data_IF_254075309674
#
_entry.id   IF_254075309674
#
_cell.length_a   1.000
_cell.length_b   1.000
_cell.length_c   1.000
_cell.angle_alpha   90.00
_cell.angle_beta   90.00
_cell.angle_gamma   90.00
#
_symmetry.space_group_name_H-M   'P 1'
#
loop_
_entity.id
_entity.type
_entity.pdbx_description
1 polymer ?
#
# COMPACT_ATOMS: atom_id res chain seq x y z
N UNK A 1 13.15 -31.22 -5.70
CA UNK A 1 14.95 -31.87 -6.22
C UNK A 1 15.11 -30.67 -5.59
N UNK A 2 16.50 -30.40 -6.17
CA UNK A 2 17.79 -29.42 -5.34
C UNK A 2 17.27 -28.27 -6.38
N UNK A 3 17.73 -26.94 -6.14
CA UNK A 3 17.58 -25.95 -6.69
C UNK A 3 19.09 -25.20 -6.60
N UNK A 4 19.08 -24.12 -7.25
CA UNK A 4 20.27 -23.10 -6.41
C UNK A 4 19.48 -21.94 -6.01
N UNK A 5 19.69 -21.88 -5.06
CA UNK A 5 19.32 -20.48 -3.91
C UNK A 5 20.25 -19.18 -4.04
N UNK A 6 19.91 -17.83 -4.42
CA UNK A 6 20.16 -17.15 -4.74
C UNK A 6 20.71 -16.28 -3.37
N UNK A 7 19.44 -16.47 -2.42
CA UNK A 7 19.64 -16.26 -0.81
C UNK A 7 20.86 -16.52 -0.36
N UNK A 8 21.30 -17.50 -0.63
CA UNK A 8 21.96 -18.44 0.10
C UNK A 8 23.70 -19.44 -0.60
N UNK A 9 23.40 -18.65 -1.89
CA UNK A 9 24.55 -18.68 -2.87
C UNK A 9 24.56 -19.53 -3.21
N UNK A 10 24.15 -20.87 -2.92
CA UNK A 10 24.05 -22.78 -3.21
C UNK A 10 23.04 -23.69 -3.69
N UNK A 11 23.50 -24.31 -3.80
CA UNK A 11 22.19 -25.83 -4.03
C UNK A 11 21.57 -25.68 -2.74
N UNK A 12 20.20 -26.31 -2.76
CA UNK A 12 19.30 -26.24 -1.46
C UNK A 12 18.65 -27.06 -1.81
N UNK A 13 17.87 -27.75 -0.73
CA UNK A 13 16.94 -28.53 -0.83
C UNK A 13 15.58 -27.91 -0.19
N UNK A 14 14.28 -28.34 -0.59
CA UNK A 14 13.34 -27.92 -0.15
C UNK A 14 13.52 -28.80 1.28
N UNK A 15 12.91 -27.90 2.32
CA UNK A 15 12.68 -27.91 3.82
C UNK A 15 11.23 -29.19 3.91
N UNK A 16 11.46 -30.10 4.94
CA UNK A 16 10.33 -30.73 5.02
C UNK A 16 9.61 -30.60 6.28
N UNK A 17 9.94 -29.14 6.56
CA UNK A 17 9.39 -28.58 8.02
C UNK A 17 8.04 -27.29 8.14
N UNK A 18 7.67 -27.45 6.73
CA UNK A 18 6.53 -26.67 6.71
C UNK A 18 5.39 -26.80 7.52
N UNK A 19 5.09 -27.76 7.94
CA UNK A 19 4.08 -28.85 9.07
C UNK A 19 3.90 -27.27 10.16
N UNK A 20 5.09 -27.24 10.64
CA UNK A 20 5.40 -26.37 12.17
C UNK A 20 5.23 -25.26 12.35
N UNK A 21 5.32 -24.39 10.68
CA UNK A 21 5.51 -23.22 10.60
C UNK A 21 3.90 -22.93 10.58
N UNK A 22 2.96 -24.13 9.49
CA UNK A 22 1.42 -24.33 9.14
C UNK A 22 0.80 -23.83 10.65
N UNK A 23 1.31 -24.72 11.39
CA UNK A 23 0.58 -24.69 12.82
C UNK A 23 1.10 -23.74 13.84
N UNK A 24 1.69 -23.03 13.36
CA UNK A 24 2.60 -22.03 14.77
C UNK A 24 1.41 -20.46 13.91
N UNK A 25 1.89 -20.31 12.42
CA UNK A 25 0.87 -19.14 12.12
C UNK A 25 -0.31 -19.71 12.53
N UNK A 26 -1.07 -21.07 12.10
CA UNK A 26 -2.77 -21.26 12.07
C UNK A 26 -2.92 -20.58 13.93
N UNK A 27 -2.49 -20.98 14.63
CA UNK A 27 -2.19 -20.80 15.79
C UNK A 27 -2.27 -19.30 16.41
N UNK A 28 -1.53 -18.68 15.39
CA UNK A 28 -1.60 -16.95 15.82
C UNK A 28 -2.09 -16.49 15.27
N UNK A 29 -2.82 -16.72 14.73
CA UNK A 29 -3.54 -16.46 13.78
C UNK A 29 -5.40 -16.04 14.11
N UNK A 30 -5.52 -17.39 14.82
CA UNK A 30 -6.54 -17.92 15.45
C UNK A 30 -6.43 -16.80 17.10
N UNK A 31 -5.32 -16.56 17.60
CA UNK A 31 -5.14 -16.04 18.89
C UNK A 31 -5.66 -14.04 18.65
N UNK A 32 -4.82 -13.87 17.64
CA UNK A 32 -5.18 -12.48 17.35
C UNK A 32 -6.20 -12.46 16.52
N UNK A 33 -7.56 -12.99 15.88
CA UNK A 33 -8.91 -12.86 15.98
C UNK A 33 -9.47 -12.86 16.68
N UNK A 34 -9.09 -13.80 17.97
CA UNK A 34 -9.80 -13.65 19.27
C UNK A 34 -9.56 -12.22 19.75
N UNK A 35 -8.67 -11.91 19.70
CA UNK A 35 -8.08 -10.51 20.28
C UNK A 35 -8.71 -9.28 19.69
N UNK A 36 -9.18 -9.38 18.34
CA UNK A 36 -8.90 -8.44 17.83
C UNK A 36 -10.74 -8.37 17.87
N UNK A 37 -11.65 -9.67 18.05
CA UNK A 37 -12.75 -9.88 18.54
C UNK A 37 -13.42 -8.68 19.35
N UNK A 38 -12.35 -8.39 20.57
CA UNK A 38 -12.56 -7.70 21.63
C UNK A 38 -12.56 -6.28 21.52
N UNK A 39 -11.27 -5.97 20.66
CA UNK A 39 -10.84 -4.76 19.81
C UNK A 39 -11.87 -3.75 19.05
N UNK A 40 -12.74 -4.63 18.08
CA UNK A 40 -13.40 -3.95 17.02
C UNK A 40 -14.32 -3.44 18.00
N UNK A 41 -14.55 -2.16 16.50
CA UNK A 41 -16.26 -1.79 17.09
C UNK A 41 -16.88 -1.61 16.49
N UNK A 42 -18.36 -1.53 16.29
CA UNK A 42 -19.05 -1.76 15.25
C UNK A 42 -18.94 -0.27 13.86
N UNK A 43 -17.96 -0.80 13.16
CA UNK A 43 -17.41 -0.01 12.25
C UNK A 43 -17.79 -0.94 10.64
N UNK A 44 -18.11 -0.17 9.77
CA UNK A 44 -18.57 -1.05 8.43
C UNK A 44 -17.00 -0.90 7.52
N UNK A 45 -16.52 -1.70 7.19
CA UNK A 45 -15.52 -1.92 6.58
C UNK A 45 -15.36 -2.46 5.20
N UNK A 46 -15.22 -2.42 3.76
CA UNK A 46 -15.14 -2.76 3.08
C UNK A 46 -13.84 -2.32 1.98
N UNK A 47 -13.27 -3.58 1.21
CA UNK A 47 -12.36 -4.13 0.47
C UNK A 47 -12.83 -3.79 -1.23
N UNK A 48 -12.18 -2.29 -1.66
CA UNK A 48 -12.33 -2.56 -3.23
C UNK A 48 -10.66 -2.85 -3.74
N UNK A 49 -11.02 -3.12 -4.98
CA UNK A 49 -9.95 -3.73 -5.91
C UNK A 49 -10.23 -3.09 -6.84
N UNK A 50 -8.85 -2.44 -7.80
CA UNK A 50 -8.72 -1.55 -9.33
C UNK A 50 -7.80 -0.90 -8.83
N UNK A 51 -7.98 -0.30 -9.80
CA UNK A 51 -6.87 1.22 -10.19
C UNK A 51 -7.33 2.67 -9.67
N UNK A 52 -6.61 3.24 -8.37
CA UNK A 52 -7.09 3.59 -7.75
C UNK A 52 -6.78 5.14 -8.17
N UNK A 53 -6.22 5.68 -9.80
CA UNK A 53 -6.40 6.54 -10.41
C UNK A 53 -7.69 6.83 -10.89
N UNK A 54 -8.08 5.76 -11.09
CA UNK A 54 -9.50 5.78 -12.36
C UNK A 54 -10.97 5.74 -11.42
N UNK A 55 -10.57 4.34 -10.39
CA UNK A 55 -11.82 3.11 -9.79
C UNK A 55 -12.94 4.89 -9.44
N UNK A 56 -14.14 4.40 -9.74
CA UNK A 56 -15.03 5.12 -8.82
C UNK A 56 -15.89 4.45 -7.56
N UNK A 57 -15.16 4.96 -6.27
CA UNK A 57 -15.00 4.50 -5.07
C UNK A 57 -16.53 4.33 -4.47
N UNK A 58 -17.82 5.24 -5.18
CA UNK A 58 -18.66 5.40 -4.76
C UNK A 58 -19.75 4.28 -5.87
N UNK A 59 -19.54 3.48 -6.92
CA UNK A 59 -20.40 3.17 -8.04
C UNK A 59 -19.45 1.66 -6.90
N UNK A 60 -18.54 1.71 -6.84
CA UNK A 60 -17.84 0.01 -6.28
C UNK A 60 -18.67 -0.08 -4.58
N UNK A 61 -18.78 0.98 -4.10
CA UNK A 61 -19.33 0.72 -2.46
C UNK A 61 -20.71 0.61 -2.57
N UNK A 62 -21.73 1.20 -3.68
CA UNK A 62 -22.90 0.96 -3.99
C UNK A 62 -23.22 -0.48 -4.34
N UNK A 63 -22.54 -0.98 -4.87
CA UNK A 63 -22.41 -2.75 -5.43
C UNK A 63 -22.60 -3.22 -4.50
N UNK A 64 -21.91 -3.26 -3.46
CA UNK A 64 -21.51 -3.82 -1.77
C UNK A 64 -22.81 -3.21 -0.77
N UNK A 65 -22.75 -2.29 -0.59
CA UNK A 65 -23.77 -1.66 0.25
C UNK A 65 -24.25 -0.63 -0.17
N UNK A 66 -25.97 -0.31 -0.40
CA UNK A 66 -26.13 1.12 -1.07
C UNK A 66 -26.32 1.87 0.45
N UNK A 67 -26.31 1.82 1.47
CA UNK A 67 -27.00 2.67 2.36
C UNK A 67 -25.55 3.24 2.85
N UNK A 68 -24.33 2.62 2.91
CA UNK A 68 -23.21 2.83 3.28
C UNK A 68 -22.55 4.35 2.00
N UNK A 69 -22.93 3.29 0.61
CA UNK A 69 -22.67 4.55 -0.07
C UNK A 69 -23.71 6.00 -0.43
N UNK A 70 -24.86 5.95 -0.33
CA UNK A 70 -25.39 7.22 0.65
C UNK A 70 -24.73 7.94 1.18
N UNK A 71 -24.60 7.24 2.50
CA UNK A 71 -23.68 7.70 4.00
C UNK A 71 -22.41 8.26 3.18
N UNK A 72 -21.50 7.52 2.45
CA UNK A 72 -20.62 8.35 1.67
C UNK A 72 -20.48 9.35 0.91
N UNK A 73 -21.71 9.49 0.09
CA UNK A 73 -22.02 10.58 -0.66
C UNK A 73 -22.57 11.95 0.44
N UNK A 74 -22.71 11.93 1.59
CA UNK A 74 -23.51 12.89 2.70
C UNK A 74 -21.64 13.17 3.19
N UNK A 75 -21.83 12.28 3.58
CA UNK A 75 -20.53 12.73 5.19
C UNK A 75 -18.92 12.73 4.07
N UNK A 76 -18.80 12.29 3.20
CA UNK A 76 -17.56 12.62 2.32
C UNK A 76 -16.27 11.63 3.55
N UNK A 77 -15.19 11.50 2.85
CA UNK A 77 -14.14 10.76 3.88
C UNK A 77 -13.98 11.85 3.96
N UNK A 78 -13.18 11.87 5.52
CA UNK A 78 -12.54 12.38 6.48
C UNK A 78 -10.76 12.67 5.75
N UNK A 79 -10.14 11.49 5.60
CA UNK A 79 -8.90 11.97 4.95
C UNK A 79 -8.55 10.44 4.56
N UNK A 80 -7.08 10.42 4.33
CA UNK A 80 -6.79 9.03 3.76
C UNK A 80 -5.10 8.98 4.89
N UNK A 81 -4.87 7.41 5.21
CA UNK A 81 -3.60 7.45 5.33
C UNK A 81 -3.05 6.34 4.60
N UNK A 82 -2.19 6.66 3.95
CA UNK A 82 -1.12 5.51 3.11
C UNK A 82 -0.03 5.20 3.04
N UNK A 83 0.37 4.12 2.43
CA UNK A 83 1.94 3.59 2.30
C UNK A 83 2.07 3.70 0.48
N UNK A 84 1.82 4.82 -0.39
CA UNK A 84 2.40 4.25 -1.43
C UNK A 84 3.10 3.86 -2.10
N UNK A 85 3.34 3.23 -3.16
CA UNK A 85 4.45 1.97 -3.88
C UNK A 85 5.39 2.78 -3.67
N UNK A 86 7.07 1.89 -3.56
CA UNK A 86 8.06 2.85 -3.68
C UNK A 86 8.70 3.01 -4.70
N UNK A 87 9.04 3.80 -5.15
CA UNK A 87 9.97 4.09 -6.87
C UNK A 87 10.75 2.32 -7.12
N UNK A 88 9.90 1.92 -8.37
CA UNK A 88 10.96 0.71 -8.57
C UNK A 88 11.52 0.14 -7.71
N UNK A 89 10.98 -0.63 -6.63
CA UNK A 89 11.58 -1.53 -5.55
C UNK A 89 11.24 -2.43 -5.60
N UNK A 90 10.35 -3.11 -5.68
CA UNK A 90 9.47 -4.35 -6.08
C UNK A 90 8.37 -4.08 -7.11
N UNK A 91 8.34 -5.52 -7.41
CA UNK A 91 7.00 -6.23 -8.50
C UNK A 91 5.81 -6.99 -7.39
N UNK A 92 4.74 -5.23 -6.93
CA UNK A 92 4.22 -6.22 -6.20
C UNK A 92 3.25 -7.71 -5.93
N UNK A 93 2.99 -7.79 -7.33
CA UNK A 93 1.93 -9.02 -7.63
C UNK A 93 3.04 -10.07 -7.82
N UNK A 94 4.00 -10.21 -8.22
CA UNK A 94 5.41 -10.66 -8.51
C UNK A 94 5.61 -11.56 -7.06
N UNK A 95 6.26 -10.57 -6.12
CA UNK A 95 6.49 -11.03 -4.44
C UNK A 95 5.23 -11.61 -3.65
N UNK A 96 4.02 -10.76 -4.22
CA UNK A 96 2.68 -12.03 -3.62
C UNK A 96 2.29 -13.10 -4.06
N UNK A 97 2.93 -13.51 -5.38
CA UNK A 97 2.06 -14.39 -6.41
C UNK A 97 1.42 -15.82 -6.23
N UNK A 98 2.14 -16.15 -5.18
CA UNK A 98 0.94 -17.44 -4.37
C UNK A 98 0.01 -17.21 -3.71
N UNK A 99 -0.35 -15.59 -2.89
CA UNK A 99 -1.17 -15.26 -2.44
C UNK A 99 -2.24 -15.11 -3.94
N UNK A 100 -2.09 -14.34 -4.80
CA UNK A 100 -2.82 -14.54 -5.93
C UNK A 100 -3.57 -16.00 -6.49
N UNK A 101 -2.24 -17.07 -6.47
CA UNK A 101 -2.67 -18.47 -6.72
C UNK A 101 -3.53 -18.84 -5.75
N UNK A 102 -3.06 -19.05 -4.62
CA UNK A 102 -4.13 -19.81 -3.76
C UNK A 102 -5.22 -19.44 -3.12
N UNK A 103 -5.55 -17.78 -3.79
CA UNK A 103 -7.04 -17.53 -3.27
C UNK A 103 -7.41 -17.01 -4.55
N UNK A 104 -6.93 -17.71 -6.02
CA UNK A 104 -8.11 -17.57 -7.29
C UNK A 104 -7.86 -16.05 -7.68
N UNK A 105 -7.09 -14.93 -7.00
CA UNK A 105 -7.11 -13.81 -7.67
C UNK A 105 -6.47 -13.41 -8.86
N UNK A 106 -7.90 -12.35 -9.53
CA UNK A 106 -7.07 -12.06 -10.93
C UNK A 106 -5.66 -10.97 -10.41
N UNK A 107 -4.47 -11.16 -11.46
CA UNK A 107 -3.44 -10.27 -11.08
C UNK A 107 -3.67 -9.33 -12.31
N UNK A 108 -3.56 -8.12 -11.89
CA UNK A 108 -3.27 -6.83 -13.19
C UNK A 108 -1.88 -5.63 -12.71
N UNK A 109 -1.17 -7.08 -13.08
CA UNK A 109 0.47 -6.36 -13.35
C UNK A 109 0.66 -5.18 -14.14
N UNK A 110 0.01 -5.20 -14.82
CA UNK A 110 0.37 -3.51 -16.05
C UNK A 110 -0.68 -2.68 -15.23
N UNK A 111 -1.13 -2.56 -13.76
CA UNK A 111 -1.74 -1.07 -13.25
C UNK A 111 -0.61 -1.02 -12.15
N UNK A 112 0.38 -1.60 -11.88
CA UNK A 112 1.09 -1.18 -11.22
C UNK A 112 1.69 0.06 -11.43
N UNK A 113 2.18 0.90 -10.16
CA UNK A 113 2.43 2.21 -10.15
C UNK A 113 3.98 2.01 -9.96
N UNK A 114 5.20 2.19 -11.13
CA UNK A 114 6.55 2.16 -10.68
C UNK A 114 6.79 0.56 -10.28
N UNK A 115 7.00 -0.60 -11.43
CA UNK A 115 7.09 -1.59 -10.67
C UNK A 115 8.78 -1.73 -10.83
N UNK A 116 9.49 -2.42 -10.19
CA UNK A 116 10.96 -3.53 -10.23
C UNK A 116 11.28 -2.96 -11.59
N UNK A 117 10.34 -4.10 -12.16
CA UNK A 117 10.95 -4.01 -13.57
C UNK A 117 10.93 -3.26 -14.20
N UNK A 118 10.25 -2.06 -14.27
CA UNK A 118 10.49 -0.38 -14.78
C UNK A 118 11.97 0.42 -14.56
N UNK A 119 12.37 -0.30 -13.22
CA UNK A 119 13.50 0.54 -12.76
C UNK A 119 13.31 1.70 -12.45
N UNK A 120 14.28 2.81 -11.94
CA UNK A 120 14.10 3.92 -10.71
C UNK A 120 14.36 5.46 -11.74
N UNK A 121 14.65 5.42 -12.74
CA UNK A 121 15.10 6.33 -14.08
C UNK A 121 14.25 7.45 -13.58
N UNK A 122 14.50 8.62 -14.30
CA UNK A 122 14.01 9.67 -14.64
C UNK A 122 12.62 9.70 -14.70
N UNK A 123 12.11 9.12 -15.90
CA UNK A 123 11.07 8.37 -16.48
C UNK A 123 10.01 7.75 -15.75
N UNK A 124 10.55 7.02 -15.12
CA UNK A 124 9.61 6.12 -14.00
C UNK A 124 9.55 7.24 -12.44
N UNK A 125 10.22 7.77 -12.32
CA UNK A 125 10.16 9.20 -11.41
C UNK A 125 9.28 10.17 -11.98
N UNK A 126 9.21 10.70 -12.99
CA UNK A 126 8.30 11.13 -13.14
C UNK A 126 6.68 10.90 -13.63
N UNK A 127 6.62 9.42 -14.26
CA UNK A 127 5.35 8.36 -14.16
C UNK A 127 4.95 8.44 -12.86
N UNK A 128 6.05 8.08 -12.06
CA UNK A 128 5.38 8.01 -10.27
C UNK A 128 4.95 9.32 -9.57
N UNK A 129 5.50 10.37 -9.83
CA UNK A 129 4.70 11.71 -9.48
C UNK A 129 3.41 12.07 -10.27
N UNK A 130 3.43 11.92 -11.91
CA UNK A 130 2.63 11.69 -12.37
C UNK A 130 1.28 10.78 -11.70
N UNK A 131 1.03 10.03 -11.65
CA UNK A 131 0.57 8.82 -11.03
C UNK A 131 -0.19 8.74 -9.55
N UNK A 132 1.14 9.34 -8.52
CA UNK A 132 0.32 9.34 -7.12
C UNK A 132 -0.61 10.48 -7.30
N UNK A 133 -0.32 11.64 -7.67
CA UNK A 133 -1.06 12.75 -8.19
C UNK A 133 -2.41 12.49 -8.55
N UNK A 134 -2.23 11.65 -9.90
CA UNK A 134 -3.82 11.08 -10.31
C UNK A 134 -4.33 10.56 -8.95
N UNK A 135 -3.94 9.54 -8.35
CA UNK A 135 -4.60 8.87 -7.28
C UNK A 135 -5.31 9.61 -6.09
N UNK A 136 -4.43 10.92 -5.82
CA UNK A 136 -4.84 11.97 -4.95
C UNK A 136 -6.05 12.52 -5.17
N UNK A 137 -5.83 13.27 -6.79
CA UNK A 137 -6.95 14.14 -7.55
C UNK A 137 -8.04 12.84 -7.64
N UNK A 138 -8.10 11.59 -7.65
CA UNK A 138 -9.10 11.01 -7.87
C UNK A 138 -9.96 10.85 -6.55
N UNK A 139 -9.04 10.69 -5.60
CA UNK A 139 -9.61 10.42 -4.12
C UNK A 139 -10.36 11.41 -3.49
N UNK A 140 -9.98 12.72 -3.98
CA UNK A 140 -10.45 14.21 -3.92
C UNK A 140 -11.81 14.20 -4.14
N UNK A 141 -12.22 13.70 -5.02
CA UNK A 141 -13.68 13.44 -5.77
C UNK A 141 -15.11 13.55 -4.23
N UNK A 142 -14.30 12.75 -3.24
CA UNK A 142 -14.77 11.46 -2.54
C UNK A 142 -14.63 12.78 -0.89
N UNK A 143 -13.86 13.70 -0.53
CA UNK A 143 -13.39 14.32 0.38
C UNK A 143 -14.25 15.32 1.06
N UNK A 144 -14.50 15.48 2.50
CA UNK A 144 -14.96 16.46 2.82
C UNK A 144 -14.03 17.85 2.74
N UNK A 145 -14.70 18.69 3.41
CA UNK A 145 -13.48 19.84 3.23
C UNK A 145 -12.82 19.78 4.47
N UNK A 146 -11.74 20.17 4.65
CA UNK A 146 -10.61 20.47 5.57
C UNK A 146 -10.10 19.13 5.97
N UNK A 147 -10.18 17.91 4.64
CA UNK A 147 -9.41 16.77 5.37
C UNK A 147 -8.40 16.28 5.31
N UNK A 148 -8.26 15.52 6.02
CA UNK A 148 -6.37 15.18 6.20
C UNK A 148 -5.78 13.99 4.86
N UNK A 149 -4.79 14.16 4.52
CA UNK A 149 -4.10 13.04 3.88
C UNK A 149 -2.52 12.38 4.69
N UNK A 150 -3.03 11.53 4.61
CA UNK A 150 -1.59 11.25 5.59
C UNK A 150 -0.71 10.36 4.37
N UNK A 151 0.32 10.34 3.80
CA UNK A 151 1.70 9.82 3.14
C UNK A 151 3.04 9.07 4.04
N UNK A 152 2.77 8.07 3.89
CA UNK A 152 4.00 7.54 4.76
C UNK A 152 5.29 6.65 3.58
N UNK A 153 6.26 7.62 3.46
CA UNK A 153 7.07 7.04 2.42
C UNK A 153 8.95 7.60 2.65
N UNK A 154 9.57 6.62 2.35
CA UNK A 154 10.68 6.67 1.88
C UNK A 154 11.18 7.80 0.53
N UNK A 155 11.24 9.51 1.10
CA UNK A 155 11.65 10.17 0.11
C UNK A 155 12.74 10.61 -0.90
N UNK A 156 13.73 9.45 -1.23
CA UNK A 156 14.93 9.61 -1.40
C UNK A 156 15.21 10.53 -2.78
N UNK A 157 14.13 10.53 -3.34
CA UNK A 157 14.33 11.94 -4.78
C UNK A 157 13.82 13.09 -4.13
N UNK A 158 13.10 13.23 -3.32
CA UNK A 158 12.21 14.28 -3.10
C UNK A 158 11.20 14.83 -4.41
N UNK A 159 10.31 13.94 -4.26
CA UNK A 159 8.74 13.65 -5.39
C UNK A 159 8.30 14.66 -4.42
N UNK A 160 7.23 14.35 -3.05
CA UNK A 160 6.30 14.64 -2.58
C UNK A 160 5.88 15.99 -2.86
N UNK A 161 6.97 17.08 -2.70
CA UNK A 161 6.11 18.74 -2.81
C UNK A 161 5.82 18.79 -4.56
N UNK A 162 6.44 17.78 -4.70
CA UNK A 162 5.87 17.99 -6.85
C UNK A 162 4.64 17.28 -7.10
N UNK A 163 4.32 15.85 -6.23
CA UNK A 163 3.33 15.29 -6.10
C UNK A 163 1.83 16.53 -5.25
N UNK A 164 1.97 16.76 -3.89
CA UNK A 164 1.49 17.80 -3.54
C UNK A 164 1.01 18.78 -4.86
N UNK A 165 1.71 19.64 -4.85
CA UNK A 165 1.57 20.79 -6.09
C UNK A 165 0.84 20.12 -7.49
N UNK A 166 0.59 19.01 -8.23
CA UNK A 166 -0.43 18.17 -9.26
C UNK A 166 -1.32 17.75 -8.56
N UNK A 167 -1.49 17.60 -7.36
CA UNK A 167 -2.74 17.30 -6.71
C UNK A 167 -3.85 18.19 -6.15
N UNK A 168 -2.64 19.59 -6.07
CA UNK A 168 -3.84 20.71 -5.88
C UNK A 168 -4.17 20.80 -4.01
N UNK A 169 -2.84 20.31 -3.77
CA UNK A 169 -2.43 19.90 -2.00
C UNK A 169 -1.48 20.71 -1.80
N UNK A 170 -1.11 20.98 -0.48
CA UNK A 170 0.27 21.13 0.40
C UNK A 170 0.53 20.36 1.37
N UNK A 171 1.86 20.77 1.31
CA UNK A 171 2.37 20.12 2.94
C UNK A 171 2.44 20.46 4.10
N UNK A 172 2.12 20.47 4.93
CA UNK A 172 1.75 21.29 5.81
C UNK A 172 2.36 20.89 7.10
N UNK A 173 3.07 20.01 7.39
CA UNK A 173 3.37 19.24 8.46
C UNK A 173 4.35 18.24 7.35
N UNK A 174 5.66 17.65 8.34
CA UNK A 174 6.22 16.40 8.08
C UNK A 174 6.79 15.51 9.33
N UNK A 175 6.65 14.73 9.62
CA UNK A 175 6.98 13.81 10.63
C UNK A 175 8.26 12.79 10.21
N UNK A 176 9.12 12.65 11.10
CA UNK A 176 10.50 11.63 10.49
C UNK A 176 9.68 10.66 11.32
N UNK A 177 10.44 8.98 10.57
CA UNK A 177 9.96 8.16 11.43
C UNK A 177 10.69 7.18 11.76
N UNK A 178 11.80 6.66 12.03
CA UNK A 178 12.82 5.53 12.32
C UNK A 178 12.08 4.22 11.88
N UNK A 179 12.84 3.41 11.13
CA UNK A 179 12.73 1.96 10.44
C UNK A 179 13.24 1.09 11.58
N UNK A 180 13.28 0.26 12.62
CA UNK A 180 14.22 -0.15 13.03
C UNK A 180 13.90 -2.16 12.63
N UNK A 181 12.80 -1.92 12.23
CA UNK A 181 12.78 -3.61 11.91
C UNK A 181 12.53 -3.92 10.37
N UNK A 182 14.03 -3.95 9.88
CA UNK A 182 13.68 -4.57 8.67
C UNK A 182 14.05 -5.84 8.15
N UNK A 183 13.78 -6.68 7.21
CA UNK A 183 13.81 -7.59 6.52
C UNK A 183 15.22 -7.86 5.80
N UNK A 184 15.38 -7.13 5.21
CA UNK A 184 16.27 -6.54 4.63
C UNK A 184 18.15 -6.87 5.11
N UNK A 185 18.88 -7.37 4.59
CA UNK A 185 20.61 -7.56 4.86
C UNK A 185 21.15 -6.49 5.66
N UNK A 186 20.48 -5.33 5.13
CA UNK A 186 21.80 -4.16 5.61
C UNK A 186 20.79 -3.81 6.91
N UNK A 187 21.16 -3.79 7.92
CA UNK A 187 20.13 -3.28 8.89
C UNK A 187 21.83 -1.85 9.72
N UNK A 188 22.32 -2.00 9.26
CA UNK A 188 23.46 -0.95 9.85
C UNK A 188 23.31 0.29 9.36
N UNK A 189 22.32 0.60 8.10
CA UNK A 189 22.40 1.68 7.24
C UNK A 189 20.79 2.41 8.24
N UNK A 190 21.07 3.34 8.88
CA UNK A 190 19.82 4.03 9.25
C UNK A 190 19.24 4.35 8.10
N UNK A 191 17.80 3.75 8.61
CA UNK A 191 16.27 3.65 7.27
C UNK A 191 15.12 4.53 7.97
N UNK A 192 14.74 5.45 7.75
CA UNK A 192 13.53 6.56 8.18
C UNK A 192 12.43 7.00 6.93
N UNK A 193 11.18 6.93 6.87
CA UNK A 193 10.49 7.39 6.47
C UNK A 193 9.67 8.74 6.81
N UNK A 194 9.42 9.60 5.95
CA UNK A 194 8.69 10.96 6.14
C UNK A 194 6.84 10.39 6.04
N UNK A 195 6.19 11.22 7.00
CA UNK A 195 5.12 11.03 6.75
C UNK A 195 4.73 12.12 6.69
N UNK A 196 3.90 12.55 5.43
CA UNK A 196 3.76 14.12 5.04
C UNK A 196 2.41 14.14 5.22
N UNK A 197 1.68 15.24 5.72
CA UNK A 197 0.68 15.74 6.15
C UNK A 197 -0.02 16.53 4.84
N UNK A 198 -0.74 16.24 3.96
CA UNK A 198 -1.00 16.94 3.08
C UNK A 198 -2.84 17.79 3.22
N UNK A 199 -2.58 18.77 3.25
CA UNK A 199 -3.98 19.61 3.24
C UNK A 199 -4.40 20.18 1.65
N UNK A 200 -5.97 20.34 1.65
CA UNK A 200 -5.89 21.03 0.75
C UNK A 200 -4.94 22.54 0.29
N UNK A 201 -5.41 23.16 -0.64
CA UNK A 201 -4.02 24.11 -0.79
C UNK A 201 -4.97 25.37 -0.42
#
# INVERSE_FOLDING_TARGET
TTYYCKKHGKICKPIFSITKWWEFYTVDTLNRLKEFDKLRTNTFQVCLTGDSRTIDIYEEIKKKNAVFAEMLLMQKIRGIFSSPPYVGLIDYHEQHAYAYEIFGLERKDELEICPLSKGQGEEQRKFYIKSIAEVLVNCKKYFQDDYDVFLVANDKFNLYPKIAELSGMKIINEFKRPVLCRVEKDRDTPYAETIFHLKER
#
